data_IF_223167216435
#
_entry.id   IF_223167216435
#
_cell.length_a   1.000
_cell.length_b   1.000
_cell.length_c   1.000
_cell.angle_alpha   90.00
_cell.angle_beta   90.00
_cell.angle_gamma   90.00
#
_symmetry.space_group_name_H-M   'P 1'
#
loop_
_entity.id
_entity.type
_entity.pdbx_description
1 polymer ?
#
# COMPACT_ATOMS: atom_id res chain seq x y z
N UNK A 1 24.22 -20.77 29.68
CA UNK A 1 23.82 -21.35 27.93
C UNK A 1 22.53 -20.94 27.36
N UNK A 2 21.40 -20.75 28.29
CA UNK A 2 20.23 -20.03 27.59
C UNK A 2 20.31 -18.62 27.89
N UNK A 3 20.62 -17.82 28.89
CA UNK A 3 20.97 -16.15 28.17
C UNK A 3 21.32 -16.03 27.24
N UNK A 4 22.81 -16.78 26.67
CA UNK A 4 22.86 -16.38 25.37
C UNK A 4 21.87 -17.19 24.06
N UNK A 5 21.46 -17.59 24.24
CA UNK A 5 20.07 -18.21 23.39
C UNK A 5 19.41 -17.02 23.36
N UNK A 6 18.90 -16.29 24.00
CA UNK A 6 17.91 -15.57 24.68
C UNK A 6 18.36 -13.99 23.83
N UNK A 7 19.63 -13.86 24.21
CA UNK A 7 20.23 -12.71 23.92
C UNK A 7 20.22 -12.53 22.09
N UNK A 8 21.05 -14.40 21.60
CA UNK A 8 20.48 -14.21 20.51
C UNK A 8 19.13 -14.05 19.54
N UNK A 9 18.48 -14.84 20.32
CA UNK A 9 17.01 -15.11 19.22
C UNK A 9 16.41 -13.04 19.36
N UNK A 10 16.42 -12.51 20.35
CA UNK A 10 16.38 -11.32 20.50
C UNK A 10 17.31 -10.20 19.31
N UNK A 11 18.49 -10.46 19.52
CA UNK A 11 19.37 -10.06 17.83
C UNK A 11 19.03 -10.10 17.25
N UNK A 12 18.60 -11.48 16.41
CA UNK A 12 17.71 -11.46 14.92
C UNK A 12 16.45 -11.18 15.25
N UNK A 13 15.46 -10.95 15.87
CA UNK A 13 14.37 -10.46 15.77
C UNK A 13 13.97 -8.70 15.51
N UNK A 14 15.92 -8.07 16.32
CA UNK A 14 15.95 -6.76 15.84
C UNK A 14 16.46 -6.47 14.83
N UNK A 15 17.01 -7.56 14.10
CA UNK A 15 17.79 -7.48 12.68
C UNK A 15 16.41 -7.54 11.64
N UNK A 16 15.68 -8.45 11.87
CA UNK A 16 14.49 -8.66 10.82
C UNK A 16 13.33 -7.76 10.90
N UNK A 17 14.45 -5.97 9.90
CA UNK A 17 13.34 -5.08 10.18
C UNK A 17 13.01 -5.05 8.92
N UNK A 18 11.70 -6.01 8.08
CA UNK A 18 10.52 -6.06 6.92
C UNK A 18 10.68 -4.81 6.46
N UNK A 19 11.30 -4.12 5.55
CA UNK A 19 10.98 -3.41 4.91
C UNK A 19 9.93 -3.51 4.13
N UNK A 20 8.44 -2.99 4.57
CA UNK A 20 7.32 -2.65 3.88
C UNK A 20 7.39 -2.11 2.25
N UNK A 21 7.82 -3.14 1.05
CA UNK A 21 7.73 -2.88 -0.20
C UNK A 21 6.89 -1.75 -0.64
N UNK A 22 7.33 -0.75 -1.50
CA UNK A 22 6.16 -0.06 -1.78
C UNK A 22 5.23 -0.68 -3.50
N UNK A 23 3.83 -0.91 -2.93
CA UNK A 23 2.79 -1.60 -3.53
C UNK A 23 2.47 -0.34 -4.94
N UNK A 24 2.79 -0.82 -6.01
CA UNK A 24 1.86 -0.14 -7.36
C UNK A 24 0.95 -1.43 -7.78
N UNK A 25 -0.02 -0.62 -8.10
CA UNK A 25 -1.13 -0.58 -8.48
C UNK A 25 -2.14 0.35 -9.73
N UNK A 26 -2.39 -0.77 -11.10
CA UNK A 26 -2.22 0.03 -12.11
C UNK A 26 -3.17 -0.47 -12.36
N UNK A 27 -4.39 0.51 -12.97
CA UNK A 27 -5.72 0.10 -13.77
C UNK A 27 -6.28 1.39 -14.53
N UNK A 28 -6.05 1.05 -15.76
CA UNK A 28 -5.83 1.81 -16.81
C UNK A 28 -7.03 2.36 -17.37
N UNK A 29 -8.61 1.20 -16.71
CA UNK A 29 -9.63 1.29 -17.74
C UNK A 29 -10.69 2.09 -17.18
N UNK A 30 -11.02 3.42 -18.08
CA UNK A 30 -11.70 4.60 -17.85
C UNK A 30 -13.42 4.13 -17.92
N UNK A 31 -13.17 3.61 -16.53
CA UNK A 31 -14.68 3.27 -16.01
C UNK A 31 -14.92 2.47 -14.74
N UNK A 32 -15.91 3.75 -14.36
CA UNK A 32 -15.99 3.30 -12.61
C UNK A 32 -16.41 1.55 -12.25
N UNK A 33 -16.79 1.00 -12.98
CA UNK A 33 -17.03 -0.29 -11.95
C UNK A 33 -15.37 -1.00 -12.03
N UNK A 34 -14.66 -1.37 -13.44
CA UNK A 34 -13.20 -1.32 -13.34
C UNK A 34 -12.08 -0.72 -12.06
N UNK A 35 -12.60 0.20 -11.53
CA UNK A 35 -11.85 1.25 -10.43
C UNK A 35 -12.32 0.19 -9.17
N UNK A 36 -13.87 0.86 -8.99
CA UNK A 36 -14.02 0.02 -7.73
C UNK A 36 -13.90 -1.15 -6.95
N UNK A 37 -14.09 -2.38 -7.83
CA UNK A 37 -12.92 -3.29 -7.51
C UNK A 37 -12.57 -3.40 -6.87
N UNK A 38 -11.26 -2.95 -7.09
CA UNK A 38 -9.93 -2.98 -6.29
C UNK A 38 -9.49 -2.15 -5.44
N UNK A 39 -10.55 -0.87 -5.27
CA UNK A 39 -10.90 -0.01 -3.68
C UNK A 39 -10.15 -0.85 -2.08
N UNK A 40 -11.24 -1.81 -2.42
CA UNK A 40 -10.86 -2.76 -1.13
C UNK A 40 -9.27 -2.97 -0.90
N UNK A 41 -8.95 -3.76 -1.92
CA UNK A 41 -7.24 -4.13 -1.74
C UNK A 41 -6.69 -3.03 -1.60
N UNK A 42 -7.06 -2.38 -2.04
CA UNK A 42 -6.01 -0.84 -2.03
C UNK A 42 -5.71 -0.06 -0.73
N UNK A 43 -6.77 0.10 -0.04
CA UNK A 43 -7.36 0.04 0.93
C UNK A 43 -6.65 -0.08 2.07
N UNK A 44 -7.28 -1.76 2.18
CA UNK A 44 -7.09 -2.29 3.28
C UNK A 44 -5.51 -3.00 3.27
N UNK A 45 -4.51 -2.47 1.97
CA UNK A 45 -3.20 -2.39 2.11
C UNK A 45 -2.45 -1.67 2.99
N UNK A 46 -2.98 -0.04 2.40
CA UNK A 46 -2.84 0.68 3.22
C UNK A 46 -3.11 0.87 4.69
N UNK A 47 -4.38 0.64 4.88
CA UNK A 47 -4.80 0.37 6.62
C UNK A 47 -3.78 -0.64 7.29
N UNK A 48 -3.23 -1.72 6.73
CA UNK A 48 -2.21 -2.31 7.37
C UNK A 48 -0.14 -1.85 7.31
N UNK A 49 -0.73 -0.42 6.97
CA UNK A 49 0.64 -0.23 7.12
C UNK A 49 1.56 -0.04 5.62
N UNK A 50 0.94 -0.76 4.58
CA UNK A 50 1.88 -0.47 3.18
C UNK A 50 1.86 0.73 2.84
N UNK A 51 2.50 0.96 2.12
CA UNK A 51 2.94 2.43 1.31
C UNK A 51 2.28 1.71 -0.17
N UNK A 52 1.15 2.65 -0.92
CA UNK A 52 0.61 1.91 -1.93
C UNK A 52 0.41 3.25 -2.73
N UNK A 53 0.33 3.08 -4.17
CA UNK A 53 0.32 3.86 -5.21
C UNK A 53 -0.40 3.08 -6.36
N UNK A 54 -1.97 3.70 -6.05
CA UNK A 54 -2.75 3.69 -7.42
C UNK A 54 -2.78 4.48 -8.54
N UNK A 55 -2.28 4.09 -9.55
CA UNK A 55 -2.90 4.65 -11.32
C UNK A 55 -4.13 4.57 -11.63
N UNK A 56 -4.92 5.41 -11.64
CA UNK A 56 -6.59 4.97 -11.64
C UNK A 56 -7.03 6.14 -12.56
N UNK A 57 -8.28 6.10 -13.07
CA UNK A 57 -8.91 6.95 -14.11
C UNK A 57 -10.17 7.73 -12.86
N UNK A 58 -10.51 6.94 -11.83
CA UNK A 58 -11.73 7.16 -10.87
C UNK A 58 -11.00 7.46 -9.24
N UNK A 59 -10.66 8.12 -9.15
CA UNK A 59 -9.45 8.28 -7.37
C UNK A 59 -11.15 8.13 -6.45
N UNK A 60 -10.57 7.28 -5.44
CA UNK A 60 -11.25 6.85 -4.44
C UNK A 60 -11.93 7.64 -3.49
N UNK A 61 -10.54 9.07 -3.43
CA UNK A 61 -10.75 10.03 -2.54
C UNK A 61 -10.68 11.77 -3.29
N UNK A 62 -11.37 12.53 -2.42
CA UNK A 62 -11.19 13.82 -2.84
C UNK A 62 -10.01 13.91 -2.75
N UNK A 63 -9.05 15.67 -3.60
CA UNK A 63 -7.76 15.67 -3.82
C UNK A 63 -7.86 16.62 -1.68
N UNK A 64 -6.76 15.82 -1.13
CA UNK A 64 -6.19 16.10 0.60
C UNK A 64 -6.88 15.12 1.04
N UNK A 65 -8.25 14.49 0.70
CA UNK A 65 -9.14 13.18 1.47
C UNK A 65 -7.79 11.91 1.87
N UNK A 66 -6.74 11.74 0.69
CA UNK A 66 -6.13 10.24 1.00
C UNK A 66 -5.34 9.93 1.97
N UNK A 67 -5.93 8.84 2.57
CA UNK A 67 -4.66 8.44 3.89
C UNK A 67 -3.31 8.87 3.19
N UNK A 68 -2.25 8.84 4.54
CA UNK A 68 -0.89 9.10 4.28
C UNK A 68 -0.20 8.44 3.66
N UNK A 69 -0.44 7.20 3.25
CA UNK A 69 0.30 5.91 2.62
C UNK A 69 -0.53 5.40 1.56
N UNK A 70 -1.10 6.33 1.37
CA UNK A 70 -2.10 5.95 -0.29
C UNK A 70 -1.81 7.18 -1.05
N UNK A 71 -1.65 7.22 -2.01
CA UNK A 71 -1.01 7.97 -3.28
C UNK A 71 -2.05 7.33 -4.61
N UNK A 72 -3.09 8.49 -5.27
CA UNK A 72 -4.09 8.46 -6.18
C UNK A 72 -3.33 8.92 -7.86
N UNK A 73 -2.40 8.52 -8.64
CA UNK A 73 -2.72 9.35 -9.53
C UNK A 73 -3.40 9.27 -10.63
N UNK A 74 -4.26 10.36 -10.63
CA UNK A 74 -5.13 10.44 -11.65
C UNK A 74 -4.78 10.67 -13.19
N UNK A 75 -5.27 9.49 -14.28
CA UNK A 75 -4.78 9.38 -15.27
C UNK A 75 -6.20 9.94 -15.98
N UNK A 76 -7.23 10.03 -15.92
CA UNK A 76 -8.19 10.33 -16.36
C UNK A 76 -8.86 11.30 -17.50
N UNK A 77 -7.44 12.31 -17.74
CA UNK A 77 -7.70 12.57 -19.22
C UNK A 77 -6.25 12.30 -20.16
N UNK A 78 -5.53 11.07 -19.76
CA UNK A 78 -4.81 10.63 -20.68
C UNK A 78 -5.30 9.22 -20.94
N UNK A 79 -6.81 8.31 -20.78
CA UNK A 79 -7.21 6.92 -21.19
C UNK A 79 -8.25 7.63 -22.08
#
# INVERSE_FOLDING_TARGET
MSVLWFIFAAYIFVLNQVDAERILAYFPTPSISHQVVFRPLTEALARRGHEVTVVTTDPAFPKGGTPPNLTEIDVHNLS
#
